data_IF_281031761500
#
_entry.id   IF_281031761500
#
_cell.length_a   1.000
_cell.length_b   1.000
_cell.length_c   1.000
_cell.angle_alpha   90.00
_cell.angle_beta   90.00
_cell.angle_gamma   90.00
#
_symmetry.space_group_name_H-M   'P 1'
#
loop_
_entity.id
_entity.type
_entity.pdbx_description
1 polymer ?
#
# COMPACT_ATOMS: atom_id res chain seq x y z
N UNK A 1 2.91 9.22 52.73
CA UNK A 1 2.88 9.75 51.61
C UNK A 1 1.98 9.88 51.01
N UNK A 2 1.11 10.87 50.87
CA UNK A 2 -0.60 11.39 50.46
C UNK A 2 -0.32 11.69 49.05
N UNK A 3 -0.83 11.18 48.01
CA UNK A 3 -1.12 11.20 46.53
C UNK A 3 -2.11 12.33 46.95
N UNK A 4 -1.97 13.62 47.06
CA UNK A 4 -2.37 14.55 46.39
C UNK A 4 -2.96 14.74 45.12
N UNK A 5 -4.22 14.67 44.82
CA UNK A 5 -5.26 14.93 43.79
C UNK A 5 -4.52 15.46 42.09
N UNK A 6 -4.39 13.55 41.70
CA UNK A 6 -4.32 13.63 40.02
C UNK A 6 -6.20 14.09 40.19
N UNK A 7 -6.87 14.90 39.88
CA UNK A 7 -8.02 15.60 39.53
C UNK A 7 -8.42 14.88 37.82
N UNK A 8 -9.11 13.61 37.60
CA UNK A 8 -9.34 13.69 36.60
C UNK A 8 -10.59 14.37 35.66
N UNK A 9 -10.41 15.66 36.55
CA UNK A 9 -11.78 16.36 35.40
C UNK A 9 -11.08 17.16 34.47
N UNK A 10 -11.97 17.01 33.40
CA UNK A 10 -12.11 17.80 32.00
C UNK A 10 -11.35 17.91 31.25
N UNK A 11 -11.11 16.13 30.82
CA UNK A 11 -10.99 15.51 29.74
C UNK A 11 -12.18 16.12 28.87
N UNK A 12 -12.71 17.17 28.52
CA UNK A 12 -13.37 17.45 27.44
C UNK A 12 -12.72 17.38 26.07
N UNK A 13 -12.29 16.64 25.93
CA UNK A 13 -11.78 16.11 24.79
C UNK A 13 -12.75 15.41 23.78
N UNK A 14 -13.78 16.18 23.44
CA UNK A 14 -14.86 15.62 22.04
C UNK A 14 -13.68 15.52 20.84
N UNK A 15 -14.05 14.31 20.12
CA UNK A 15 -13.62 14.02 18.66
C UNK A 15 -12.60 13.08 18.73
N UNK A 16 -12.37 12.10 19.51
CA UNK A 16 -11.49 10.98 19.58
C UNK A 16 -12.14 9.93 18.29
N UNK A 17 -11.54 9.95 16.84
CA UNK A 17 -11.68 9.69 15.87
C UNK A 17 -12.74 9.82 14.45
N UNK A 18 -13.08 11.73 14.49
CA UNK A 18 -14.19 11.74 13.15
C UNK A 18 -13.39 12.51 12.14
N UNK A 19 -12.02 12.09 12.01
CA UNK A 19 -11.71 13.13 11.05
C UNK A 19 -10.45 12.27 10.44
N UNK A 20 -10.46 10.92 10.33
CA UNK A 20 -9.61 10.34 10.03
C UNK A 20 -9.57 9.86 8.22
N UNK A 21 -9.85 11.02 7.61
CA UNK A 21 -10.02 10.93 6.27
C UNK A 21 -9.31 10.58 5.75
N UNK A 22 -9.07 9.25 4.83
CA UNK A 22 -8.69 8.36 4.35
C UNK A 22 -8.50 8.30 2.96
N UNK A 23 -9.01 9.90 2.23
CA UNK A 23 -9.19 10.72 1.13
C UNK A 23 -7.90 11.34 0.89
N UNK A 24 -7.75 12.32 1.48
CA UNK A 24 -6.56 12.86 1.36
C UNK A 24 -5.30 12.80 1.68
N UNK A 25 -5.08 10.95 1.54
CA UNK A 25 -3.67 10.69 1.52
C UNK A 25 -3.28 10.23 0.17
N UNK A 26 -2.43 11.28 -0.17
CA UNK A 26 -1.66 11.63 -1.87
C UNK A 26 -0.37 10.24 -1.69
N UNK A 27 -0.79 9.03 -2.37
CA UNK A 27 -0.29 7.98 -2.14
C UNK A 27 1.03 8.10 -3.03
N UNK A 28 1.00 9.83 -3.50
CA UNK A 28 2.70 9.86 -4.55
C UNK A 28 3.76 10.14 -2.95
N UNK A 29 2.77 10.77 -1.88
CA UNK A 29 3.66 11.46 -0.95
C UNK A 29 4.19 10.49 0.79
N UNK A 30 3.58 9.50 0.11
CA UNK A 30 3.98 8.33 0.95
C UNK A 30 4.93 7.32 0.18
N UNK A 31 5.52 7.16 -1.22
CA UNK A 31 6.42 7.37 -1.78
C UNK A 31 7.65 7.17 -1.48
N UNK A 32 7.69 7.48 -0.33
CA UNK A 32 9.41 8.06 0.16
C UNK A 32 10.41 6.70 0.19
N UNK A 33 10.75 6.08 -0.75
CA UNK A 33 11.81 5.67 -0.95
C UNK A 33 12.48 3.82 -0.93
N UNK A 34 11.36 3.26 -0.81
CA UNK A 34 11.78 2.05 -2.04
C UNK A 34 12.11 2.08 -3.28
N UNK A 35 12.99 2.30 -3.74
CA UNK A 35 13.49 1.90 -4.88
C UNK A 35 12.98 0.31 -5.33
N UNK A 36 11.67 0.65 -7.05
CA UNK A 36 11.12 -0.79 -7.21
C UNK A 36 12.20 -1.14 -7.40
N UNK A 37 12.18 -2.61 -6.55
CA UNK A 37 13.49 -3.58 -7.13
C UNK A 37 13.00 -3.90 -8.48
N UNK A 38 14.02 -3.54 -9.22
CA UNK A 38 13.87 -4.37 -10.91
C UNK A 38 13.70 -5.76 -10.61
N UNK A 39 12.40 -6.19 -11.07
CA UNK A 39 13.05 -7.86 -10.86
C UNK A 39 12.53 -8.37 -12.54
N UNK A 40 13.52 -9.22 -12.83
CA UNK A 40 13.35 -10.11 -14.45
C UNK A 40 12.61 -11.69 -14.76
N UNK A 41 11.69 -11.82 -15.28
CA UNK A 41 11.26 -12.99 -15.16
C UNK A 41 10.85 -12.95 -16.89
N UNK A 42 10.88 -14.36 -16.82
CA UNK A 42 10.03 -14.83 -18.17
C UNK A 42 8.25 -15.33 -17.99
N UNK A 43 7.96 -15.17 -19.30
CA UNK A 43 6.51 -15.57 -18.54
C UNK A 43 5.35 -16.18 -19.65
N UNK A 44 4.31 -15.96 -20.05
CA UNK A 44 3.54 -16.54 -21.12
C UNK A 44 2.52 -15.39 -21.25
N UNK A 45 2.34 -14.61 -22.21
CA UNK A 45 1.73 -13.45 -22.75
C UNK A 45 0.19 -13.84 -23.07
N UNK A 46 -0.88 -13.69 -22.04
CA UNK A 46 -1.75 -13.97 -22.49
C UNK A 46 -3.09 -13.40 -23.74
N UNK A 47 -2.71 -11.96 -23.09
CA UNK A 47 -3.42 -11.04 -24.13
C UNK A 47 -2.88 -9.88 -24.23
N UNK A 48 -3.10 -8.85 -25.19
CA UNK A 48 -2.82 -7.50 -25.63
C UNK A 48 -3.88 -6.81 -25.51
N UNK A 49 -3.83 -5.68 -24.66
CA UNK A 49 -4.70 -4.44 -24.56
C UNK A 49 -4.24 -3.24 -25.52
N UNK A 50 -4.00 -3.00 -27.00
CA UNK A 50 -4.32 -1.75 -26.95
C UNK A 50 -4.70 -0.36 -26.87
N UNK A 51 -6.39 -0.88 -26.25
CA UNK A 51 -6.71 0.61 -26.24
C UNK A 51 -6.40 1.15 -24.40
N UNK A 52 -6.70 -0.16 -23.29
CA UNK A 52 -5.92 0.33 -22.30
C UNK A 52 -4.59 0.52 -21.72
N UNK A 53 -3.49 0.06 -23.32
CA UNK A 53 -2.23 -0.15 -22.84
C UNK A 53 -1.55 -0.63 -21.97
N UNK A 54 -2.29 -2.24 -22.03
CA UNK A 54 -1.42 -2.57 -20.85
C UNK A 54 -1.37 -4.59 -21.85
N UNK A 55 -1.05 -5.49 -21.10
CA UNK A 55 -0.90 -6.77 -21.53
C UNK A 55 -1.23 -7.69 -20.34
N UNK A 56 -1.88 -8.62 -20.40
CA UNK A 56 -2.22 -9.93 -19.49
C UNK A 56 -1.20 -11.21 -19.73
N UNK A 57 -0.29 -10.87 -18.42
CA UNK A 57 0.98 -11.92 -18.62
C UNK A 57 0.81 -12.82 -16.99
N UNK A 58 0.91 -14.16 -17.31
CA UNK A 58 1.45 -14.97 -16.10
C UNK A 58 2.72 -15.72 -16.44
N UNK A 59 3.49 -15.02 -14.91
CA UNK A 59 4.68 -15.60 -14.75
C UNK A 59 5.11 -16.46 -13.38
N UNK A 60 6.03 -16.77 -13.86
CA UNK A 60 6.08 -17.92 -12.47
C UNK A 60 6.96 -17.36 -11.01
N UNK A 61 6.69 -18.10 -10.07
CA UNK A 61 7.19 -17.56 -8.77
C UNK A 61 8.88 -16.85 -9.12
N UNK A 62 9.05 -15.55 -8.81
CA UNK A 62 10.58 -14.71 -8.38
C UNK A 62 11.00 -14.74 -6.68
N UNK A 63 11.59 -15.22 -6.77
CA UNK A 63 12.30 -15.69 -5.28
C UNK A 63 13.43 -14.65 -5.08
N UNK A 64 13.58 -13.52 -5.72
CA UNK A 64 14.55 -12.46 -5.65
C UNK A 64 13.81 -11.50 -4.87
N UNK A 65 12.15 -11.41 -5.26
CA UNK A 65 11.28 -10.29 -4.34
C UNK A 65 10.35 -11.13 -3.52
N UNK A 66 10.41 -12.26 -3.79
CA UNK A 66 9.37 -13.22 -2.82
C UNK A 66 8.13 -13.01 -3.37
N UNK A 67 8.21 -13.12 -4.75
CA UNK A 67 6.49 -13.19 -5.47
C UNK A 67 6.32 -14.28 -6.03
N UNK A 68 5.15 -14.61 -5.79
CA UNK A 68 4.79 -16.48 -6.06
C UNK A 68 4.55 -16.31 -7.95
N UNK A 69 3.88 -17.42 -8.52
CA UNK A 69 3.67 -17.53 -9.52
C UNK A 69 1.90 -16.47 -9.26
N UNK A 70 1.76 -15.70 -10.92
CA UNK A 70 0.76 -15.21 -10.78
C UNK A 70 0.64 -15.09 -11.95
N UNK A 71 -1.01 -14.19 -12.44
CA UNK A 71 -1.55 -13.74 -13.51
C UNK A 71 -1.37 -12.31 -13.71
N UNK A 72 -1.26 -11.58 -13.99
CA UNK A 72 -1.35 -10.28 -14.03
C UNK A 72 -1.37 -9.10 -15.09
N UNK A 73 -2.34 -8.14 -15.45
CA UNK A 73 -2.13 -6.99 -16.04
C UNK A 73 -0.85 -6.27 -16.20
N UNK A 74 0.22 -6.04 -16.77
CA UNK A 74 1.12 -5.04 -17.14
C UNK A 74 0.52 -3.92 -17.67
N UNK A 75 1.27 -2.77 -17.94
CA UNK A 75 1.21 -1.56 -18.56
C UNK A 75 2.37 -1.64 -19.70
#
# INVERSE_FOLDING_TARGET
>A
MDHGDMNHGEMAGGDMHAGMDHGGMDHAAMSGGMAAAEAIAEGVLNTIDPEAGSVNITHPPMPEINWPEMTMDIP
#
